data_IF_568845748323
#
_entry.id   IF_568845748323
#
_cell.length_a   1.000
_cell.length_b   1.000
_cell.length_c   1.000
_cell.angle_alpha   90.00
_cell.angle_beta   90.00
_cell.angle_gamma   90.00
#
_symmetry.space_group_name_H-M   'P 1'
#
loop_
_entity.id
_entity.type
_entity.pdbx_description
1 polymer ?
#
# COMPACT_ATOMS: atom_id res chain seq x y z
N UNK A 1 -17.25 3.39 10.41
CA UNK A 1 -16.57 3.56 8.88
C UNK A 1 -15.46 2.45 8.62
N UNK A 2 -15.09 1.57 8.11
CA UNK A 2 -14.57 0.22 7.53
C UNK A 2 -13.13 0.93 6.68
N UNK A 3 -12.13 0.56 7.40
CA UNK A 3 -10.27 1.19 6.92
C UNK A 3 -10.48 0.01 5.71
N UNK A 4 -9.43 0.14 5.29
CA UNK A 4 -9.18 -1.04 4.16
C UNK A 4 -8.00 -2.22 4.60
N UNK A 5 -7.52 -1.86 5.69
CA UNK A 5 -6.35 -2.42 6.44
C UNK A 5 -7.75 -4.07 7.21
N UNK A 6 -8.71 -3.08 8.10
CA UNK A 6 -9.47 -3.81 8.34
C UNK A 6 -10.26 -5.10 7.75
N UNK A 7 -10.64 -4.33 6.40
CA UNK A 7 -11.14 -5.70 5.27
C UNK A 7 -9.88 -6.28 4.84
N UNK A 8 -8.50 -6.23 4.76
CA UNK A 8 -7.62 -7.20 4.40
C UNK A 8 -7.64 -8.17 5.79
N UNK A 9 -7.50 -7.47 7.11
CA UNK A 9 -7.46 -8.38 7.71
C UNK A 9 -8.87 -9.63 7.87
N UNK A 10 -9.83 -8.91 8.31
CA UNK A 10 -10.87 -9.59 7.62
C UNK A 10 -11.22 -10.88 6.88
N UNK A 11 -10.37 -10.46 5.53
CA UNK A 11 -10.25 -11.51 4.16
C UNK A 11 -9.47 -12.56 4.82
N UNK A 12 -8.14 -12.24 5.09
CA UNK A 12 -7.16 -12.98 5.74
C UNK A 12 -7.40 -13.96 6.56
N UNK A 13 -8.43 -13.59 7.50
CA UNK A 13 -8.80 -14.30 8.76
C UNK A 13 -9.76 -15.53 8.22
N UNK A 14 -11.03 -15.18 7.68
CA UNK A 14 -12.11 -15.55 6.85
C UNK A 14 -11.50 -16.93 5.85
N UNK A 15 -10.54 -16.35 5.24
CA UNK A 15 -9.63 -17.37 4.04
C UNK A 15 -8.63 -18.46 4.93
N UNK A 16 -8.55 -18.66 5.87
CA UNK A 16 -7.73 -19.06 7.28
C UNK A 16 -6.06 -18.40 6.95
N UNK A 17 -5.71 -17.73 6.55
CA UNK A 17 -4.19 -17.56 5.58
C UNK A 17 -3.41 -17.16 6.64
N UNK A 18 -2.38 -17.69 6.60
CA UNK A 18 -1.30 -17.92 7.49
C UNK A 18 -0.23 -17.00 6.93
N UNK A 19 0.74 -15.88 7.90
CA UNK A 19 1.80 -14.88 7.21
C UNK A 19 2.96 -15.93 7.82
N UNK A 20 4.10 -15.88 7.06
CA UNK A 20 5.35 -16.07 7.73
C UNK A 20 6.52 -15.51 7.08
N UNK A 21 7.55 -15.32 7.72
CA UNK A 21 8.91 -14.87 7.68
C UNK A 21 9.88 -14.86 8.04
N UNK A 22 11.02 -15.61 7.25
CA UNK A 22 12.44 -16.14 8.17
C UNK A 22 11.86 -17.45 9.14
N UNK A 23 10.69 -18.11 8.93
CA UNK A 23 10.66 -19.31 9.67
C UNK A 23 9.17 -18.42 11.08
N UNK A 24 8.97 -17.47 11.15
CA UNK A 24 8.30 -16.55 12.26
C UNK A 24 6.91 -16.85 11.39
N UNK A 25 6.45 -17.16 12.23
CA UNK A 25 4.37 -16.75 12.06
C UNK A 25 3.49 -15.18 12.69
N UNK A 26 3.60 -15.08 11.65
CA UNK A 26 2.45 -13.55 11.51
C UNK A 26 1.45 -13.67 12.04
N UNK A 27 0.23 -12.54 12.53
CA UNK A 27 -0.74 -12.27 12.12
C UNK A 27 -1.73 -11.50 11.28
N UNK A 28 -2.65 -11.53 10.65
CA UNK A 28 -2.56 -10.54 9.62
C UNK A 28 -2.68 -8.95 10.05
N UNK A 29 -3.27 -9.05 11.15
CA UNK A 29 -3.32 -7.36 11.82
C UNK A 29 -1.85 -7.19 12.13
N UNK A 30 -0.97 -7.96 12.43
CA UNK A 30 0.60 -7.59 12.41
C UNK A 30 1.36 -7.05 11.07
N UNK A 31 0.19 -7.92 9.68
CA UNK A 31 0.66 -7.55 8.19
C UNK A 31 0.16 -6.12 7.80
N UNK A 32 -1.41 -6.28 8.13
CA UNK A 32 -1.97 -5.28 7.54
C UNK A 32 -1.73 -3.82 8.35
N UNK A 33 -1.87 -3.87 9.79
CA UNK A 33 -1.91 -2.59 10.51
C UNK A 33 -0.67 -2.47 11.60
N UNK A 34 0.19 -3.04 11.42
CA UNK A 34 1.78 -3.28 12.19
C UNK A 34 2.29 -2.04 11.95
N UNK A 35 2.20 -1.37 13.21
CA UNK A 35 3.02 0.13 13.73
C UNK A 35 4.35 0.19 12.85
N UNK A 36 5.65 -0.73 12.96
CA UNK A 36 6.76 -1.01 12.86
C UNK A 36 6.84 -1.10 11.47
N UNK A 37 5.65 -2.39 10.57
CA UNK A 37 6.41 -2.72 9.81
C UNK A 37 4.93 -2.99 9.18
N UNK A 38 4.31 -2.66 8.05
CA UNK A 38 3.43 -3.07 7.22
C UNK A 38 3.09 -3.00 5.88
N UNK A 39 2.65 -4.40 5.52
CA UNK A 39 2.76 -4.58 3.81
C UNK A 39 1.29 -3.75 3.21
N UNK A 40 1.06 -2.69 3.98
CA UNK A 40 -0.21 -1.56 2.33
C UNK A 40 0.42 -0.84 1.71
N UNK A 41 1.81 -0.33 2.22
CA UNK A 41 3.21 0.11 0.51
C UNK A 41 2.69 -0.83 -0.38
N UNK A 42 2.95 -2.81 -0.17
CA UNK A 42 2.88 -2.89 -1.14
C UNK A 42 1.67 -3.27 -1.61
N UNK A 43 0.46 -3.36 -1.02
CA UNK A 43 -0.80 -3.50 -1.53
C UNK A 43 -1.04 -2.53 -2.39
N UNK A 44 -0.59 -1.12 -1.70
CA UNK A 44 -1.42 0.40 -2.58
C UNK A 44 -0.66 1.00 -3.79
N UNK A 45 0.50 -0.22 -3.87
CA UNK A 45 1.41 -0.01 -5.24
C UNK A 45 0.67 -1.18 -6.19
N UNK A 46 0.41 -2.68 -5.36
CA UNK A 46 -0.64 -3.07 -6.46
C UNK A 46 -2.25 -2.46 -7.06
N UNK A 47 -2.52 -1.98 -5.92
CA UNK A 47 -4.09 -1.41 -6.23
C UNK A 47 -3.65 -0.47 -7.04
N UNK A 48 -3.11 0.42 -7.35
CA UNK A 48 -2.41 1.67 -8.24
C UNK A 48 -2.19 0.73 -9.60
N UNK A 49 -0.86 -0.50 -9.84
CA UNK A 49 -1.15 -1.05 -10.81
C UNK A 49 -2.46 -1.51 -11.62
N UNK A 50 -3.27 -2.42 -10.48
CA UNK A 50 -4.27 -2.92 -11.16
C UNK A 50 -5.18 -1.72 -11.92
N UNK A 51 -5.36 -0.87 -10.91
CA UNK A 51 -6.43 0.73 -11.60
C UNK A 51 -5.54 1.30 -13.05
N UNK A 52 -4.29 0.97 -13.16
CA UNK A 52 -3.55 1.65 -14.54
C UNK A 52 -4.01 0.23 -15.45
N UNK A 53 -3.84 -0.61 -15.43
CA UNK A 53 -4.12 -1.75 -16.04
C UNK A 53 -5.44 -1.70 -16.82
N UNK A 54 -6.66 -1.40 -15.67
CA UNK A 54 -8.39 -1.55 -15.59
C UNK A 54 -8.41 0.11 -16.23
N UNK A 55 -7.51 1.27 -16.57
CA UNK A 55 -7.66 2.08 -17.12
C UNK A 55 -7.25 2.61 -18.29
N UNK A 56 -7.05 1.70 -19.29
CA UNK A 56 -7.01 1.27 -20.86
C UNK A 56 -7.30 3.05 -21.59
N UNK A 57 -6.22 3.93 -22.14
CA UNK A 57 -6.78 4.88 -22.63
C UNK A 57 -6.84 6.29 -22.19
N UNK A 58 -6.63 5.95 -20.35
CA UNK A 58 -6.48 7.31 -20.27
C UNK A 58 -4.58 7.22 -19.89
N UNK A 59 -4.16 8.09 -20.21
CA UNK A 59 -2.68 8.50 -19.77
C UNK A 59 -2.70 9.04 -18.55
N UNK A 60 -3.06 8.18 -17.50
CA UNK A 60 -2.92 8.54 -16.07
C UNK A 60 -1.80 8.58 -15.31
N UNK A 61 -0.87 9.74 -15.32
CA UNK A 61 0.51 9.93 -14.44
C UNK A 61 -0.18 8.52 -12.99
N UNK A 62 0.78 8.27 -12.53
CA UNK A 62 0.86 7.57 -11.08
C UNK A 62 -0.40 8.19 -10.23
N UNK A 63 -1.52 8.12 -10.33
CA UNK A 63 -2.83 8.84 -9.29
C UNK A 63 -3.08 7.92 -8.25
N UNK A 64 -2.56 7.99 -7.00
CA UNK A 64 -3.17 8.07 -5.53
C UNK A 64 -4.00 8.22 -5.30
N UNK A 65 -4.78 9.18 -5.69
CA UNK A 65 -6.19 10.11 -5.48
C UNK A 65 -7.13 8.62 -6.00
N UNK A 66 -7.34 7.77 -7.30
CA UNK A 66 -7.78 6.81 -7.81
C UNK A 66 -7.74 5.45 -6.95
N UNK A 67 -6.98 5.24 -6.16
CA UNK A 67 -7.13 4.32 -5.09
C UNK A 67 -7.26 4.89 -4.02
N UNK A 68 -7.84 5.73 -3.92
CA UNK A 68 -7.65 7.16 -2.37
C UNK A 68 -6.51 6.49 -1.56
N UNK A 69 -5.19 6.51 -1.68
CA UNK A 69 -4.22 6.76 -0.53
C UNK A 69 -3.36 8.11 -0.61
N UNK A 70 -2.72 7.92 -0.32
CA UNK A 70 -1.69 8.94 0.32
C UNK A 70 -0.59 8.43 1.06
N UNK A 71 0.71 8.83 0.02
CA UNK A 71 2.14 7.99 0.56
C UNK A 71 2.86 9.40 1.85
N UNK A 72 3.69 8.48 2.07
CA UNK A 72 4.77 9.48 3.47
C UNK A 72 5.80 8.62 3.86
N UNK A 73 6.68 9.67 3.97
CA UNK A 73 8.19 8.94 3.99
C UNK A 73 8.27 8.08 5.77
N UNK A 74 8.87 6.68 5.49
CA UNK A 74 9.47 6.47 6.97
C UNK A 74 10.51 5.67 7.05
N UNK A 75 10.99 5.38 7.97
CA UNK A 75 11.92 4.60 7.76
C UNK A 75 11.92 2.92 7.83
N UNK A 76 12.50 2.00 6.70
CA UNK A 76 12.29 1.31 6.73
C UNK A 76 12.56 0.00 5.44
N UNK A 77 11.78 -0.75 5.31
CA UNK A 77 12.09 -2.00 4.42
C UNK A 77 11.57 -1.19 3.18
N UNK A 78 10.37 -0.76 3.34
CA UNK A 78 9.80 0.18 2.08
C UNK A 78 9.84 1.77 1.63
N UNK A 79 10.87 2.29 2.40
CA UNK A 79 11.33 3.52 2.72
C UNK A 79 10.24 4.17 2.24
N UNK A 80 8.82 4.16 2.55
CA UNK A 80 7.24 4.92 3.02
C UNK A 80 6.62 3.98 3.37
N UNK A 81 5.35 4.98 4.46
CA UNK A 81 4.19 3.99 4.37
C UNK A 81 2.68 4.94 3.76
N UNK A 82 1.67 4.42 3.92
CA UNK A 82 0.83 5.20 3.82
C UNK A 82 -0.40 5.22 4.20
N UNK A 83 -1.27 5.58 4.13
CA UNK A 83 -2.46 5.44 4.35
C UNK A 83 -3.88 5.92 3.58
N UNK A 84 -4.66 4.89 3.94
CA UNK A 84 -5.78 4.79 2.58
C UNK A 84 -7.58 5.37 3.06
N UNK A 85 -8.15 6.39 2.27
CA UNK A 85 -9.22 6.71 2.29
C UNK A 85 -10.30 5.60 2.68
N UNK A 86 -11.07 5.78 3.94
CA UNK A 86 -11.89 4.35 4.82
C UNK A 86 -12.93 3.95 3.56
N UNK A 87 -13.44 2.92 3.81
CA UNK A 87 -14.72 2.10 2.73
C UNK A 87 -15.79 3.01 2.92
N UNK A 88 -16.02 3.90 3.12
CA UNK A 88 -17.47 4.64 3.99
C UNK A 88 -18.17 5.67 3.30
N UNK A 89 -16.97 6.48 2.10
CA UNK A 89 -17.79 7.13 0.89
C UNK A 89 -18.66 6.47 -0.13
N UNK A 90 -19.05 7.28 -0.95
CA UNK A 90 -19.72 6.99 -2.38
C UNK A 90 -19.28 5.91 -3.03
N UNK A 91 -17.85 5.72 -3.43
CA UNK A 91 -16.82 4.91 -4.32
C UNK A 91 -16.20 4.19 -3.11
N UNK A 92 -16.43 3.65 -1.57
CA UNK A 92 -15.95 2.49 -0.88
C UNK A 92 -16.20 0.89 -1.39
N UNK A 93 -17.26 1.04 -1.97
CA UNK A 93 -17.07 -0.29 -2.27
C UNK A 93 -16.82 -0.80 -3.28
N UNK A 94 -16.15 0.34 -4.55
CA UNK A 94 -14.95 -0.46 -5.86
C UNK A 94 -13.95 -0.28 -4.98
N UNK A 95 -13.46 0.69 -4.38
CA UNK A 95 -12.27 0.85 -3.38
C UNK A 95 -11.61 -0.75 -2.68
N UNK A 96 -12.84 -0.91 -1.81
CA UNK A 96 -12.85 -2.30 -1.20
C UNK A 96 -12.67 -3.52 -2.43
N UNK A 97 -13.28 -3.75 -3.17
CA UNK A 97 -12.85 -4.66 -4.31
C UNK A 97 -11.50 -4.53 -5.10
N UNK A 98 -10.57 -3.20 -5.07
CA UNK A 98 -9.52 -3.06 -5.26
C UNK A 98 -8.57 -3.35 -5.08
N UNK A 99 -8.82 -3.29 -3.27
CA UNK A 99 -7.38 -3.66 -2.43
C UNK A 99 -7.75 -5.15 -2.38
N UNK A 100 -9.17 -5.43 -2.19
CA UNK A 100 -9.27 -7.59 -2.06
C UNK A 100 -8.56 -8.04 -3.28
N UNK A 101 -8.46 -7.44 -4.49
CA UNK A 101 -7.99 -8.01 -6.03
C UNK A 101 -6.51 -7.44 -5.92
N UNK A 102 -5.97 -6.33 -5.28
CA UNK A 102 -4.51 -6.36 -4.94
C UNK A 102 -4.11 -7.15 -4.35
N UNK A 103 -4.29 -7.35 -2.77
CA UNK A 103 -4.15 -8.42 -2.03
C UNK A 103 -3.99 -9.97 -2.64
N UNK A 104 -4.95 -9.76 -3.14
CA UNK A 104 -5.16 -11.42 -3.92
C UNK A 104 -4.37 -11.81 -5.18
N UNK A 105 -3.78 -10.78 -5.69
CA UNK A 105 -2.63 -10.64 -6.27
C UNK A 105 -1.36 -10.91 -6.07
N UNK A 106 -1.02 -9.97 -5.07
CA UNK A 106 0.44 -9.86 -4.32
C UNK A 106 0.72 -11.10 -3.78
N UNK A 107 -0.57 -11.88 -2.90
CA UNK A 107 -0.23 -12.49 -1.62
C UNK A 107 -0.37 -14.06 -2.02
N UNK A 108 -1.11 -14.29 -3.77
CA UNK A 108 -1.40 -15.23 -3.83
C UNK A 108 -2.08 -16.62 -2.80
N UNK A 109 -3.08 -15.43 -2.02
CA UNK A 109 -3.73 -16.47 -1.12
C UNK A 109 -4.56 -17.43 -1.28
N UNK A 110 -5.74 -17.25 -2.45
CA UNK A 110 -6.44 -17.89 -3.00
C UNK A 110 -5.92 -19.30 -3.27
N UNK A 111 -4.72 -19.62 -3.57
CA UNK A 111 -3.82 -20.51 -4.40
C UNK A 111 -3.21 -21.36 -3.48
N UNK A 112 -2.31 -20.17 -2.54
CA UNK A 112 -1.64 -20.57 -1.27
C UNK A 112 -2.24 -20.18 0.14
N UNK A 113 -2.62 -21.00 1.29
CA UNK A 113 -3.14 -20.42 2.32
C UNK A 113 -1.86 -20.53 3.13
N UNK A 114 -0.63 -20.84 2.76
CA UNK A 114 0.61 -20.08 3.60
C UNK A 114 1.32 -19.46 2.72
N UNK A 115 1.52 -18.43 3.24
CA UNK A 115 2.01 -17.19 2.72
C UNK A 115 3.81 -16.95 3.00
N UNK A 116 4.62 -16.93 2.49
CA UNK A 116 5.85 -16.61 2.77
C UNK A 116 6.55 -15.07 2.40
N UNK A 117 6.17 -13.94 3.59
CA UNK A 117 5.96 -12.70 3.25
C UNK A 117 7.79 -12.21 2.57
N UNK A 118 8.39 -13.22 2.72
CA UNK A 118 10.20 -12.81 1.99
C UNK A 118 9.83 -12.89 0.71
N UNK A 119 9.60 -14.24 0.45
CA UNK A 119 9.10 -13.87 -0.88
C UNK A 119 8.09 -13.12 -1.39
N UNK A 120 6.96 -12.42 -1.16
CA UNK A 120 6.12 -11.77 -1.61
C UNK A 120 6.59 -10.37 -1.92
N UNK A 121 7.93 -10.18 -0.84
CA UNK A 121 9.26 -8.82 -1.01
C UNK A 121 9.73 -8.88 -2.19
N UNK A 122 10.23 -9.61 -1.90
CA UNK A 122 11.81 -10.69 -3.05
C UNK A 122 10.53 -10.50 -4.82
N UNK A 123 9.42 -11.06 -4.68
CA UNK A 123 9.00 -10.72 -6.24
C UNK A 123 8.60 -9.35 -6.14
N UNK A 124 7.83 -8.60 -4.82
CA UNK A 124 7.70 -6.63 -5.02
C UNK A 124 8.78 -6.24 -5.49
N UNK A 125 9.84 -6.52 -4.97
CA UNK A 125 11.22 -5.87 -5.75
C UNK A 125 11.43 -5.78 -7.20
N UNK A 126 11.49 -7.44 -7.84
CA UNK A 126 12.10 -7.66 -8.78
C UNK A 126 11.22 -7.87 -9.94
N UNK A 127 9.69 -8.06 -9.80
CA UNK A 127 9.08 -8.53 -10.96
C UNK A 127 7.68 -7.42 -11.38
N UNK A 128 8.23 -6.61 -11.39
CA UNK A 128 8.00 -5.05 -11.59
C UNK A 128 6.75 -3.92 -11.30
N UNK A 129 7.40 -3.79 -9.79
CA UNK A 129 6.50 -3.10 -9.21
C UNK A 129 7.56 -1.80 -8.72
N UNK A 130 8.70 -1.65 -10.07
CA UNK A 130 9.95 -1.12 -9.65
C UNK A 130 9.29 0.92 -9.89
N UNK A 131 8.35 0.59 -10.81
CA UNK A 131 7.66 1.73 -11.79
C UNK A 131 6.93 2.18 -10.64
N UNK A 132 6.30 1.79 -9.86
CA UNK A 132 4.75 2.50 -9.42
C UNK A 132 5.55 2.41 -7.67
N UNK A 133 6.66 1.46 -7.30
CA UNK A 133 7.83 2.43 -6.24
C UNK A 133 8.61 3.58 -6.72
N UNK A 134 9.07 3.22 -7.78
CA UNK A 134 10.04 4.73 -7.89
C UNK A 134 8.53 5.95 -7.72
N UNK A 135 7.64 5.79 -8.52
CA UNK A 135 6.61 6.50 -8.33
C UNK A 135 6.02 7.31 -6.56
N UNK A 136 5.83 5.98 -6.44
CA UNK A 136 5.74 6.54 -4.89
C UNK A 136 6.44 7.41 -3.84
N UNK A 137 8.03 6.60 -4.23
CA UNK A 137 9.45 8.08 -3.83
C UNK A 137 9.23 9.27 -3.80
N UNK A 138 8.72 9.63 -5.51
CA UNK A 138 8.92 10.52 -6.12
C UNK A 138 7.86 11.55 -5.44
N UNK A 139 6.59 10.77 -5.17
CA UNK A 139 5.33 11.90 -4.85
C UNK A 139 6.10 11.94 -3.36
N UNK A 140 6.59 11.27 -2.57
CA UNK A 140 6.34 11.35 -1.23
C UNK A 140 7.81 12.47 -1.28
N UNK A 141 9.31 12.41 -1.53
CA UNK A 141 9.85 13.44 -2.25
C UNK A 141 9.43 15.16 -2.27
N UNK A 142 8.38 15.22 -3.39
CA UNK A 142 7.74 16.08 -3.72
C UNK A 142 6.90 16.79 -2.93
N UNK A 143 5.91 15.76 -1.56
CA UNK A 143 5.43 16.19 -0.79
C UNK A 143 5.89 16.73 0.32
N UNK A 144 7.42 16.45 0.74
CA UNK A 144 8.31 16.76 1.68
C UNK A 144 8.77 18.39 1.24
N UNK A 145 9.30 18.56 -0.14
CA UNK A 145 9.97 19.67 -0.76
C UNK A 145 8.86 20.91 -0.41
N UNK A 146 7.43 20.10 -0.90
CA UNK A 146 6.30 21.48 -0.64
C UNK A 146 6.45 22.00 1.14
N UNK A 147 6.12 20.45 1.35
CA UNK A 147 6.09 21.15 2.62
C UNK A 147 7.17 21.73 3.69
N UNK A 148 8.29 21.91 3.04
CA UNK A 148 9.44 23.03 3.83
C UNK A 148 9.53 24.11 2.74
N UNK A 149 8.43 23.91 1.80
CA UNK A 149 8.46 25.61 1.13
C UNK A 149 7.39 26.40 1.55
N UNK A 150 6.57 25.62 2.36
CA UNK A 150 5.34 26.12 3.13
C UNK A 150 5.54 26.36 4.33
N UNK A 151 6.38 25.84 5.26
CA UNK A 151 7.37 26.54 6.40
C UNK A 151 7.60 27.86 6.11
N UNK A 152 6.82 29.22 6.56
CA UNK A 152 7.41 30.29 6.88
C UNK A 152 8.86 30.43 7.57
N UNK A 153 9.73 31.20 6.70
CA UNK A 153 10.71 31.99 7.76
C UNK A 153 10.72 32.20 8.66
N UNK A 154 9.86 31.79 9.79
CA UNK A 154 10.43 32.57 11.37
C UNK A 154 11.36 31.67 11.57
N UNK A 155 12.43 32.39 10.97
CA UNK A 155 13.98 32.18 11.96
C UNK A 155 14.75 33.30 11.36
N UNK A 156 14.46 34.44 11.45
CA UNK A 156 15.33 35.50 11.18
C UNK A 156 14.22 37.09 11.02
N UNK A 157 14.42 36.95 12.69
CA UNK A 157 14.79 38.52 13.30
C UNK A 157 14.99 37.74 14.21
N UNK A 158 16.48 38.30 14.50
CA UNK A 158 17.54 38.62 15.89
C UNK A 158 16.73 40.27 16.79
#
# INVERSE_FOLDING_TARGET
MISVERLLINLAVTNEVSFTAGGVDYIPAEIFAGKDFSFMPAVVAQAVRIARELSVGIESDFDMELVGAQAFAAPGAFEFTVTVRPLGDDVGVLRGLLFQQAADRLFGWNDDKRVDLMTVFERFRDDGYERERQSLDAYTAALAARAEAQQPQTSMAA
#
